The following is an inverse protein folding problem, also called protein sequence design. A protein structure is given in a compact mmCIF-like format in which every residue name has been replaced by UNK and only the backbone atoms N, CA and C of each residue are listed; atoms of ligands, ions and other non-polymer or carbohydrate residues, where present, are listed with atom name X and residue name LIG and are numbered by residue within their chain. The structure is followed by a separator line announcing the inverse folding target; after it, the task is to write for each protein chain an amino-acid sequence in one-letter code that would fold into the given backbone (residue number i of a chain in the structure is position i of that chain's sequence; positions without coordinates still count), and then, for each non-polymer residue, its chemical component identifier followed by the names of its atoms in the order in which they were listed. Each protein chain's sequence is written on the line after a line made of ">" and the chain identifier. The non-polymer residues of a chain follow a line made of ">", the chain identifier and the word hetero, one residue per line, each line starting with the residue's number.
data_IF_796404107077
#
_entry.id   IF_796404107077
#
_cell.length_a   1.000
_cell.length_b   1.000
_cell.length_c   1.000
_cell.angle_alpha   90.00
_cell.angle_beta   90.00
_cell.angle_gamma   90.00
#
_symmetry.space_group_name_H-M   'P 1'
#
loop_
_entity.id
_entity.type
_entity.pdbx_description
1 polymer ?
#
# COMPACT_ATOMS: atom_id res chain seq x y z
N UNK A 1 14.31 -2.16 11.27
CA UNK A 1 13.31 -1.97 11.57
C UNK A 1 11.88 -3.09 10.60
N UNK A 2 11.39 -3.80 11.06
CA UNK A 2 10.02 -4.08 10.45
C UNK A 2 8.94 -3.68 10.05
N UNK A 3 8.85 -3.26 8.46
CA UNK A 3 8.50 -2.36 7.72
C UNK A 3 7.10 -3.35 7.35
N UNK A 4 5.91 -3.20 7.58
CA UNK A 4 5.00 -3.81 6.87
C UNK A 4 3.99 -2.65 6.19
N UNK A 5 3.68 -3.03 4.54
CA UNK A 5 2.56 -2.63 3.98
C UNK A 5 1.93 -3.22 3.88
N UNK A 6 0.75 -2.85 3.79
CA UNK A 6 -1.30 -3.66 3.70
C UNK A 6 -1.09 -3.14 2.08
N UNK A 7 -1.22 -3.27 1.20
CA UNK A 7 -2.37 -3.51 0.13
C UNK A 7 -3.67 -3.56 -0.26
N UNK A 8 -4.80 -2.78 -0.07
CA UNK A 8 -6.10 -3.80 -0.87
C UNK A 8 -6.21 -4.45 -1.41
N UNK A 9 -5.55 -3.87 -2.92
CA UNK A 9 -5.03 -4.63 -4.20
C UNK A 9 -3.87 -4.83 -4.76
N UNK A 10 -3.58 -5.80 -5.18
CA UNK A 10 -2.25 -5.54 -5.66
C UNK A 10 -1.92 -4.46 -7.14
N UNK A 11 -0.94 -3.69 -6.23
CA UNK A 11 -0.41 -2.48 -6.99
C UNK A 11 -0.43 -1.30 -6.42
N UNK A 12 -1.47 -1.61 -5.01
CA UNK A 12 -1.56 -0.14 -3.70
C UNK A 12 0.21 0.32 -3.13
N UNK A 13 0.80 -1.25 -3.00
CA UNK A 13 1.59 -0.81 -2.13
C UNK A 13 2.97 -0.21 -3.19
N UNK A 14 2.64 -0.74 -4.50
CA UNK A 14 3.45 0.22 -5.28
C UNK A 14 3.46 1.97 -5.64
N UNK A 15 2.44 2.17 -6.49
CA UNK A 15 1.20 3.13 -6.04
C UNK A 15 1.45 4.24 -4.78
N UNK A 16 1.42 4.07 -3.71
CA UNK A 16 1.35 4.27 -2.71
C UNK A 16 2.70 4.94 -2.09
N UNK A 17 3.81 3.88 -1.88
CA UNK A 17 4.86 3.37 -0.88
C UNK A 17 5.88 3.08 -1.57
N UNK A 18 6.18 3.00 -2.80
CA UNK A 18 7.02 2.32 -4.09
C UNK A 18 8.40 2.32 -4.00
N UNK A 19 8.66 4.14 -4.12
CA UNK A 19 9.74 3.99 -3.79
C UNK A 19 10.17 3.99 -1.96
N UNK A 20 9.71 4.21 -1.82
CA UNK A 20 10.05 3.93 0.23
C UNK A 20 10.46 3.06 0.41
N UNK A 21 9.97 2.03 0.18
CA UNK A 21 10.03 0.73 0.25
C UNK A 21 11.08 -0.06 -0.32
N UNK A 22 12.08 0.51 -1.39
CA UNK A 22 12.63 0.79 -1.92
C UNK A 22 13.99 1.46 -1.27
N UNK A 23 13.60 2.52 -0.86
CA UNK A 23 14.67 2.97 0.21
C UNK A 23 15.02 2.31 1.69
N UNK A 24 14.23 1.74 2.08
CA UNK A 24 13.97 1.20 3.44
C UNK A 24 14.60 -0.02 3.36
N UNK A 25 14.46 -0.76 2.20
CA UNK A 25 15.43 -2.12 1.86
C UNK A 25 16.34 -1.94 1.64
N UNK A 26 17.14 -0.85 0.96
CA UNK A 26 18.14 -0.60 0.68
C UNK A 26 18.57 -0.60 1.99
N UNK A 27 18.36 0.55 3.21
CA UNK A 27 19.15 1.09 4.32
C UNK A 27 18.73 -0.36 5.15
N UNK A 28 18.43 -1.85 4.68
CA UNK A 28 18.91 -2.74 5.71
C UNK A 28 17.45 -2.97 6.53
N UNK A 29 16.49 -2.21 6.56
CA UNK A 29 14.90 -2.64 6.90
C UNK A 29 14.59 -3.69 6.46
N UNK A 30 13.39 -4.36 7.19
CA UNK A 30 12.83 -5.44 6.93
C UNK A 30 12.12 -5.32 6.25
N UNK A 31 11.37 -5.35 5.26
CA UNK A 31 9.94 -4.95 4.27
C UNK A 31 9.33 -6.14 4.11
N UNK A 32 7.84 -5.83 5.00
CA UNK A 32 6.82 -7.16 4.88
C UNK A 32 5.66 -6.82 3.58
N UNK A 33 4.87 -7.78 2.84
CA UNK A 33 4.36 -6.98 2.25
C UNK A 33 2.69 -8.31 2.73
N UNK A 34 1.88 -7.94 2.87
CA UNK A 34 0.00 -8.19 3.24
C UNK A 34 -1.07 -7.56 2.00
N UNK A 35 -0.91 -8.50 1.19
CA UNK A 35 -1.59 -8.17 0.47
C UNK A 35 -3.48 -8.89 0.69
N UNK A 36 -4.49 -7.90 0.60
CA UNK A 36 -5.63 -8.32 1.31
C UNK A 36 -6.46 -9.14 0.28
N UNK A 37 -6.78 -8.69 -1.17
CA UNK A 37 -7.55 -8.59 -2.29
C UNK A 37 -7.37 -9.71 -3.21
N UNK A 38 -7.65 -10.43 -3.54
CA UNK A 38 -6.98 -11.00 -4.89
C UNK A 38 -8.01 -11.67 -6.08
N UNK A 39 -7.53 -11.85 -6.92
CA UNK A 39 -8.63 -12.67 -8.31
C UNK A 39 -8.41 -13.72 -8.19
N UNK A 40 -9.48 -14.69 -8.38
CA UNK A 40 -9.85 -16.08 -8.31
C UNK A 40 -10.94 -16.45 -8.77
N UNK A 41 -10.49 -17.82 -9.75
CA UNK A 41 -12.24 -18.04 -10.36
C UNK A 41 -13.36 -18.36 -9.59
N UNK A 42 -13.14 -18.47 -8.29
CA UNK A 42 -14.70 -18.41 -7.70
C UNK A 42 -14.89 -17.19 -7.19
N UNK A 43 -14.49 -15.94 -7.61
CA UNK A 43 -15.16 -14.61 -8.06
C UNK A 43 -15.90 -14.49 -9.10
N UNK A 44 -15.76 -15.16 -10.29
CA UNK A 44 -16.07 -14.80 -11.75
C UNK A 44 -14.97 -14.67 -12.18
N UNK A 45 -13.42 -14.26 -12.33
CA UNK A 45 -12.44 -14.14 -13.38
C UNK A 45 -12.08 -15.21 -13.70
N UNK A 46 -11.35 -15.31 -15.17
CA UNK A 46 -11.15 -16.05 -15.88
C UNK A 46 -9.73 -16.87 -15.66
N UNK A 47 -9.41 -18.01 -15.68
CA UNK A 47 -7.98 -18.92 -15.03
C UNK A 47 -6.89 -17.72 -15.61
N UNK A 48 -6.70 -17.05 -16.60
CA UNK A 48 -5.92 -16.55 -17.35
C UNK A 48 -5.78 -15.56 -16.53
N UNK A 49 -6.53 -14.62 -16.26
CA UNK A 49 -6.34 -13.62 -15.21
C UNK A 49 -5.94 -13.72 -14.32
N UNK A 50 -6.74 -14.94 -13.20
CA UNK A 50 -6.06 -15.11 -11.85
C UNK A 50 -4.40 -15.68 -12.34
N UNK A 51 -3.87 -16.54 -13.54
CA UNK A 51 -2.78 -16.93 -13.34
C UNK A 51 -1.95 -15.79 -13.93
N UNK A 52 -1.82 -14.28 -14.53
CA UNK A 52 -1.23 -13.57 -15.29
C UNK A 52 -1.18 -12.76 -13.54
N UNK A 53 -2.25 -12.61 -13.13
CA UNK A 53 -2.10 -11.67 -11.65
C UNK A 53 -1.09 -12.55 -10.52
N UNK A 54 -0.90 -13.76 -10.34
CA UNK A 54 -0.23 -14.21 -9.36
C UNK A 54 1.42 -13.96 -10.24
N UNK A 55 1.41 -13.95 -11.27
CA UNK A 55 2.54 -14.05 -12.19
C UNK A 55 3.28 -12.75 -11.82
N UNK A 56 2.29 -11.79 -11.55
CA UNK A 56 2.97 -10.45 -11.73
C UNK A 56 2.93 -9.99 -10.03
N UNK A 57 2.15 -10.33 -9.39
CA UNK A 57 2.82 -10.58 -7.66
C UNK A 57 3.94 -11.19 -7.63
N UNK A 58 4.10 -12.08 -8.14
CA UNK A 58 5.75 -12.81 -8.61
C UNK A 58 6.76 -11.86 -8.31
N UNK A 59 6.42 -11.35 -9.55
CA UNK A 59 7.61 -10.64 -9.97
C UNK A 59 7.88 -9.38 -9.47
N UNK A 60 6.74 -8.93 -8.41
CA UNK A 60 6.63 -7.62 -7.82
C UNK A 60 7.50 -7.59 -6.31
N UNK A 61 7.19 -8.99 -5.98
CA UNK A 61 8.11 -9.48 -4.56
C UNK A 61 9.55 -9.95 -4.78
N UNK A 62 10.13 -10.36 -5.93
CA UNK A 62 11.24 -10.38 -6.55
C UNK A 62 11.74 -9.25 -6.47
N UNK A 63 10.90 -7.98 -7.18
CA UNK A 63 11.75 -6.32 -8.04
C UNK A 63 11.88 -5.77 -6.20
N UNK A 64 10.73 -5.98 -5.43
CA UNK A 64 11.35 -5.18 -4.04
C UNK A 64 11.93 -6.17 -2.98
N UNK A 65 12.02 -7.17 -3.38
CA UNK A 65 13.03 -7.72 -2.18
C UNK A 65 12.61 -8.19 -1.03
N UNK A 66 11.15 -8.42 -0.82
CA UNK A 66 10.43 -8.28 -0.09
C UNK A 66 10.79 -9.48 0.86
N UNK A 67 10.99 -9.48 2.24
CA UNK A 67 11.52 -10.57 3.79
C UNK A 67 10.18 -11.55 3.50
N UNK A 68 9.03 -11.18 3.67
CA UNK A 68 7.97 -11.77 3.70
C UNK A 68 7.11 -11.40 2.75
N UNK A 69 5.74 -12.48 2.42
CA UNK A 69 4.27 -11.83 1.84
C UNK A 69 3.22 -12.93 2.73
N UNK A 70 2.15 -12.31 2.57
CA UNK A 70 0.99 -12.82 2.64
C UNK A 70 0.40 -12.46 1.82
N UNK A 71 -0.72 -13.57 1.32
CA UNK A 71 -2.28 -13.17 0.51
C UNK A 71 -3.43 -13.77 1.05
N UNK A 72 -4.30 -12.72 1.23
CA UNK A 72 -5.40 -12.92 2.31
C UNK A 72 -6.58 -13.49 1.00
N UNK A 73 -6.26 -13.19 -0.09
CA UNK A 73 -6.96 -13.45 -1.21
C UNK A 73 -8.59 -13.23 -1.05
N UNK A 74 -8.49 -12.35 -0.11
CA UNK A 74 -10.04 -12.24 -0.36
C UNK A 74 -11.12 -11.80 -1.46
N UNK A 75 -12.08 -10.99 -1.65
CA UNK A 75 -13.00 -11.02 -2.82
C UNK A 75 -12.84 -9.32 -3.14
N UNK A 76 -12.08 -9.14 -4.62
CA UNK A 76 -12.03 -7.90 -4.65
C UNK A 76 -13.73 -6.94 -5.13
N UNK A 77 -13.55 -5.95 -4.44
CA UNK A 77 -14.50 -5.16 -4.19
C UNK A 77 -15.83 -6.24 -3.40
N UNK A 78 -15.29 -7.13 -2.48
CA UNK A 78 -16.55 -7.52 -1.46
C UNK A 78 -16.20 -7.45 -0.37
N UNK A 79 -15.72 -6.81 0.50
CA UNK A 79 -14.89 -6.71 1.56
C UNK A 79 -16.17 -6.38 2.59
N UNK A 80 -17.36 -6.38 2.40
CA UNK A 80 -18.30 -5.88 2.66
C UNK A 80 -19.14 -6.73 3.18
N UNK A 81 -18.54 -7.91 2.46
CA UNK A 81 -19.34 -9.51 2.51
C UNK A 81 -18.72 -10.05 3.82
N UNK A 82 -17.25 -9.62 4.40
CA UNK A 82 -17.03 -9.95 5.36
C UNK A 82 -17.24 -9.65 7.18
N UNK A 83 -17.31 -10.55 7.94
CA UNK A 83 -17.40 -9.93 9.09
C UNK A 83 -16.31 -9.29 9.69
N UNK A 84 -15.96 -8.06 10.80
CA UNK A 84 -15.37 -7.37 10.68
C UNK A 84 -14.62 -8.10 11.92
N UNK A 85 -15.12 -8.83 12.90
CA UNK A 85 -14.23 -9.49 13.27
C UNK A 85 -13.31 -11.24 13.24
N UNK A 86 -14.14 -11.33 12.06
CA UNK A 86 -12.96 -12.03 11.80
C UNK A 86 -11.90 -11.37 10.79
N UNK A 87 -12.13 -10.45 10.21
CA UNK A 87 -10.64 -9.73 9.49
C UNK A 87 -9.85 -8.91 10.48
N UNK A 88 -10.37 -8.60 11.80
CA UNK A 88 -9.49 -8.33 12.62
C UNK A 88 -8.40 -9.35 12.90
N UNK A 89 -9.19 -11.06 13.10
CA UNK A 89 -8.63 -11.85 13.93
C UNK A 89 -7.15 -12.20 12.60
N UNK A 90 -8.06 -11.95 10.89
CA UNK A 90 -6.93 -12.70 10.29
C UNK A 90 -5.45 -11.53 10.42
N UNK A 91 -5.92 -10.29 10.43
CA UNK A 91 -4.86 -8.86 10.39
C UNK A 91 -3.95 -9.32 11.88
N UNK A 92 -4.39 -9.35 12.74
CA UNK A 92 -3.46 -9.87 13.60
C UNK A 92 -2.46 -10.85 13.74
N UNK A 93 -3.02 -11.90 13.31
CA UNK A 93 -2.17 -13.26 12.85
C UNK A 93 -0.61 -12.65 12.18
N UNK A 94 -0.75 -11.78 11.41
CA UNK A 94 -0.06 -10.99 10.94
C UNK A 94 0.71 -10.27 11.29
N UNK A 95 0.62 -9.24 12.17
CA UNK A 95 0.93 -8.67 12.94
C UNK A 95 1.66 -9.34 13.94
N UNK A 96 1.46 -10.28 14.71
CA UNK A 96 1.84 -11.47 15.73
C UNK A 96 3.05 -11.92 14.59
N UNK A 97 3.13 -12.11 13.48
CA UNK A 97 4.21 -12.60 12.53
C UNK A 97 5.26 -11.68 12.41
N UNK A 98 4.84 -10.82 11.90
CA UNK A 98 5.90 -9.48 11.33
C UNK A 98 6.69 -8.93 12.70
N UNK A 99 5.48 -8.43 14.03
CA UNK A 99 5.81 -7.21 14.74
C UNK A 99 6.37 -5.79 14.14
N UNK A 100 5.92 -5.63 13.25
CA UNK A 100 5.43 -4.35 12.84
C UNK A 100 6.05 -2.99 13.53
N UNK A 101 6.99 -2.42 13.21
CA UNK A 101 7.69 -1.06 13.80
C UNK A 101 6.92 0.08 13.04
N UNK A 102 7.37 -0.11 11.81
CA UNK A 102 6.41 0.58 10.95
C UNK A 102 5.51 0.36 10.20
N UNK A 103 3.89 0.89 10.02
CA UNK A 103 2.92 0.31 8.94
C UNK A 103 2.15 1.63 8.32
N UNK A 104 2.33 0.87 6.69
CA UNK A 104 1.78 1.66 5.47
C UNK A 104 0.24 0.68 5.20
N UNK A 105 -0.93 2.34 5.77
CA UNK A 105 -1.86 1.59 5.16
C UNK A 105 -2.65 2.32 4.27
N UNK A 106 -3.98 2.03 3.62
CA UNK A 106 -4.52 3.04 2.68
C UNK A 106 -5.02 4.12 3.25
N UNK A 107 -5.28 5.07 2.66
CA UNK A 107 -6.46 6.50 3.45
C UNK A 107 -7.50 5.84 3.86
N UNK A 108 -8.12 6.52 4.81
CA UNK A 108 -9.34 6.07 5.52
C UNK A 108 -10.79 6.66 4.61
N UNK A 109 -10.28 8.15 3.88
CA UNK A 109 -11.35 8.50 2.93
C UNK A 109 -11.15 8.01 1.73
N UNK A 110 -9.91 7.14 1.22
CA UNK A 110 -10.34 6.64 -0.40
C UNK A 110 -11.99 6.23 -0.57
N UNK A 111 -11.61 6.59 -2.11
CA UNK A 111 -13.17 6.69 -2.66
C UNK A 111 -13.60 5.16 -3.06
N UNK A 112 -12.14 4.09 -3.15
CA UNK A 112 -12.97 2.40 -2.86
C UNK A 112 -13.36 2.23 -1.33
N UNK A 113 -14.64 1.59 -1.51
CA UNK A 113 -14.86 0.75 -0.22
C UNK A 113 -13.85 0.13 0.54
N UNK A 114 -12.84 -0.96 -0.43
CA UNK A 114 -12.17 -1.88 0.32
C UNK A 114 -11.19 -1.19 1.08
N UNK A 115 -10.18 -0.19 0.50
CA UNK A 115 -10.17 0.56 1.48
C UNK A 115 -10.26 1.33 2.61
N UNK A 116 -11.28 1.51 2.37
CA UNK A 116 -11.57 2.22 3.95
C UNK A 116 -12.47 0.98 4.88
N UNK A 117 -12.98 0.10 4.30
CA UNK A 117 -12.87 -1.12 5.21
C UNK A 117 -11.59 -1.81 5.77
N UNK A 118 -10.74 -1.90 5.07
CA UNK A 118 -9.24 -2.35 5.31
C UNK A 118 -8.97 -1.44 6.46
N UNK A 119 -8.60 0.34 6.12
CA UNK A 119 -8.25 0.49 6.83
C UNK A 119 -8.45 0.35 8.21
N UNK A 120 -10.28 0.85 8.26
CA UNK A 120 -10.85 0.54 9.67
C UNK A 120 -10.66 -0.63 10.52
N UNK A 121 -10.38 -2.04 9.69
CA UNK A 121 -9.98 -2.81 10.38
C UNK A 121 -8.24 -3.25 11.37
N UNK A 122 -7.91 -3.07 10.01
CA UNK A 122 -6.08 -2.98 10.09
C UNK A 122 -6.06 -1.70 11.84
N UNK A 123 -6.73 -0.62 11.39
CA UNK A 123 -6.50 0.34 12.64
C UNK A 123 -6.68 0.33 13.98
N UNK A 124 -7.78 -0.84 14.24
CA UNK A 124 -8.00 -0.57 15.52
C UNK A 124 -6.98 -2.32 15.51
N UNK A 125 -6.20 -2.80 15.12
CA UNK A 125 -4.99 -3.97 15.31
C UNK A 125 -4.12 -3.06 16.11
N UNK A 126 -4.23 -1.96 16.07
CA UNK A 126 -3.52 -1.05 16.32
C UNK A 126 -2.86 -0.31 17.73
N UNK A 127 -3.81 -0.65 18.57
CA UNK A 127 -3.76 -0.41 19.97
C UNK A 127 -2.36 -0.59 20.61
N UNK A 128 -1.86 0.87 21.16
CA UNK A 128 -0.83 0.04 21.74
C UNK A 128 -0.01 -0.46 22.47
N UNK A 129 -1.11 -0.89 23.49
CA UNK A 129 -1.52 -2.22 24.67
C UNK A 129 -1.21 -3.34 24.00
N UNK A 130 -1.62 -3.57 22.72
CA UNK A 130 -2.15 -4.83 22.02
C UNK A 130 -0.65 -5.25 20.72
N UNK A 131 -0.09 -4.12 20.19
CA UNK A 131 0.64 -3.50 19.20
C UNK A 131 2.28 -3.38 19.94
N UNK A 132 2.60 -3.33 21.09
CA UNK A 132 3.82 -2.46 21.82
C UNK A 132 4.67 -2.58 20.87
N UNK A 133 4.85 -3.41 19.66
CA UNK A 133 5.80 -2.99 19.00
C UNK A 133 5.83 -1.70 17.67
N UNK A 134 4.64 -1.29 17.37
CA UNK A 134 4.48 -0.71 17.04
C UNK A 134 4.85 0.84 16.95
N UNK A 135 5.59 1.31 16.64
CA UNK A 135 5.96 2.78 16.40
C UNK A 135 5.15 4.34 15.85
N UNK A 136 5.27 3.63 14.49
CA UNK A 136 4.81 4.54 13.32
C UNK A 136 3.69 4.00 12.50
N UNK A 137 2.70 4.71 12.51
CA UNK A 137 1.41 4.34 11.28
C UNK A 137 1.55 5.52 10.27
N UNK A 138 1.77 5.08 9.07
CA UNK A 138 1.58 6.13 8.21
C UNK A 138 -0.08 5.68 7.38
N UNK A 139 -0.78 6.76 6.80
CA UNK A 139 -1.40 6.45 5.27
C UNK A 139 -1.01 6.70 3.99
N UNK A 140 -0.81 6.02 3.51
CA UNK A 140 -0.30 6.04 1.73
C UNK A 140 -1.42 7.41 1.04
N UNK A 141 -0.89 7.63 0.21
CA UNK A 141 -1.61 8.14 -0.95
C UNK A 141 -1.23 7.51 -2.34
N UNK A 142 -2.90 6.72 -2.32
CA UNK A 142 -2.62 5.97 -3.31
C UNK A 142 -3.64 6.51 -4.63
N UNK A 143 -3.30 6.91 -6.08
CA UNK A 143 -3.41 7.35 -7.52
C UNK A 143 -4.30 6.89 -7.31
N UNK A 144 -5.51 7.55 -8.46
CA UNK A 144 -6.88 7.02 -8.46
C UNK A 144 -7.65 6.90 -7.08
N UNK A 145 -7.11 6.80 -6.14
CA UNK A 145 -7.87 6.58 -4.48
C UNK A 145 -7.79 7.63 -3.99
N UNK A 146 -7.15 8.39 -3.64
CA UNK A 146 -6.99 9.13 -2.80
C UNK A 146 -7.12 10.65 -3.21
N UNK A 147 -6.58 10.93 -4.48
CA UNK A 147 -7.23 11.96 -5.12
C UNK A 147 -8.70 12.19 -5.91
N UNK A 148 -9.42 11.16 -5.66
CA UNK A 148 -11.09 11.02 -5.79
C UNK A 148 -11.45 10.94 -4.30
N UNK A 149 -11.13 10.97 -3.02
CA UNK A 149 -11.58 11.22 -1.64
C UNK A 149 -12.49 12.31 -2.14
N UNK A 150 -13.60 12.72 -1.07
CA UNK A 150 -14.38 13.65 -0.62
C UNK A 150 -13.85 15.06 -0.20
N UNK A 151 -14.24 16.14 -0.51
CA UNK A 151 -13.77 17.39 -0.46
C UNK A 151 -13.33 17.71 1.21
N UNK A 152 -14.45 17.31 1.83
CA UNK A 152 -14.18 17.54 3.47
C UNK A 152 -13.14 16.62 3.89
N UNK A 153 -12.78 15.39 3.44
CA UNK A 153 -11.78 14.73 3.55
C UNK A 153 -10.18 14.68 2.46
N UNK A 154 -10.07 15.54 2.31
CA UNK A 154 -9.21 15.87 1.20
C UNK A 154 -7.55 15.38 1.98
N UNK A 155 -6.85 14.64 1.15
CA UNK A 155 -5.52 14.04 1.66
C UNK A 155 -4.98 15.59 2.11
N UNK A 156 -4.19 15.21 3.09
CA UNK A 156 -3.27 16.60 3.33
C UNK A 156 -2.26 15.74 3.90
N UNK A 157 -1.12 15.78 3.46
CA UNK A 157 0.02 15.05 3.81
C UNK A 157 1.14 15.96 4.64
N UNK A 158 1.60 15.03 5.57
CA UNK A 158 2.51 15.75 6.43
C UNK A 158 3.75 14.75 7.24
N UNK A 159 4.17 14.09 6.31
CA UNK A 159 5.19 13.35 6.18
C UNK A 159 5.75 13.32 4.63
N UNK A 160 6.96 13.76 4.31
CA UNK A 160 7.48 13.03 2.94
C UNK A 160 8.43 12.14 3.17
N UNK A 161 8.35 11.80 2.29
CA UNK A 161 10.11 10.59 2.07
C UNK A 161 10.86 10.92 0.19
N UNK A 162 11.57 12.12 0.60
CA UNK A 162 12.56 11.55 -0.50
C UNK A 162 12.78 10.39 -1.74
N UNK A 163 12.51 10.18 -2.87
CA UNK A 163 12.34 8.89 -3.63
C UNK A 163 13.15 9.21 -4.63
N UNK A 164 13.61 10.60 -4.78
CA UNK A 164 14.64 10.60 -5.95
C UNK A 164 15.17 9.71 -6.42
N UNK A 165 16.05 8.85 -5.98
CA UNK A 165 16.77 7.85 -6.45
C UNK A 165 15.79 6.49 -7.15
N UNK A 166 14.81 6.40 -6.55
CA UNK A 166 13.85 5.26 -6.71
C UNK A 166 13.02 5.63 -7.49
N UNK A 167 12.27 6.87 -8.11
CA UNK A 167 11.29 6.65 -8.52
C UNK A 167 11.11 6.20 -10.10
N UNK A 168 12.85 5.70 -11.02
CA UNK A 168 12.18 4.94 -12.04
C UNK A 168 12.30 3.34 -12.29
N UNK A 169 12.87 2.89 -10.82
CA UNK A 169 12.30 1.47 -9.95
C UNK A 169 11.00 1.22 -9.83
N UNK A 170 10.68 2.23 -9.37
CA UNK A 170 9.10 2.33 -8.68
C UNK A 170 7.91 1.81 -9.60
N UNK A 171 8.17 3.04 -10.85
CA UNK A 171 7.57 2.99 -12.24
C UNK A 171 7.89 1.78 -13.20
N UNK A 172 9.01 1.12 -12.95
CA UNK A 172 9.60 -0.46 -13.51
C UNK A 172 8.38 -1.20 -13.48
N UNK A 173 8.62 -1.33 -11.54
CA UNK A 173 7.68 -2.19 -11.19
C UNK A 173 6.38 -2.29 -11.04
N UNK A 174 5.99 -0.86 -10.95
CA UNK A 174 4.48 -0.62 -11.74
C UNK A 174 4.63 -0.99 -12.99
N UNK A 175 5.03 -1.04 -14.04
CA UNK A 175 4.70 -2.08 -15.29
C UNK A 175 4.59 -3.33 -15.16
N UNK A 176 5.00 -4.40 -13.67
CA UNK A 176 4.30 -5.34 -13.60
C UNK A 176 2.78 -5.40 -14.08
N UNK A 177 2.20 -4.89 -12.91
CA UNK A 177 0.57 -4.93 -13.06
C UNK A 177 0.19 -4.17 -14.44
N UNK A 178 0.62 -5.01 -15.72
CA UNK A 178 -0.16 -4.90 -17.19
C UNK A 178 -1.37 -4.28 -17.17
N UNK A 179 -2.40 -4.71 -16.12
CA UNK A 179 -3.90 -4.64 -16.45
C UNK A 179 -4.16 -2.94 -15.22
N UNK A 180 -3.26 -2.53 -14.69
CA UNK A 180 -3.51 -1.50 -13.53
C UNK A 180 -2.78 -0.30 -14.23
N UNK A 181 -1.75 -0.52 -15.11
CA UNK A 181 -0.85 0.77 -16.06
C UNK A 181 -1.54 1.26 -17.28
N UNK A 182 -1.81 2.40 -17.95
CA UNK A 182 -2.27 2.42 -19.09
C UNK A 182 -1.83 4.04 -19.76
N UNK A 183 -2.20 4.34 -20.65
CA UNK A 183 -1.35 5.33 -21.33
C UNK A 183 -2.50 6.58 -20.62
N UNK A 184 -1.86 7.89 -20.45
CA UNK A 184 -2.63 8.67 -20.48
C UNK A 184 -4.09 8.85 -21.33
N UNK A 185 -5.25 9.51 -20.89
CA UNK A 185 -5.65 10.17 -20.00
C UNK A 185 -5.94 9.13 -18.59
N UNK A 186 -5.92 7.87 -18.69
CA UNK A 186 -5.61 6.79 -17.50
C UNK A 186 -5.16 7.96 -16.45
N UNK A 187 -5.40 7.62 -15.27
CA UNK A 187 -4.56 8.24 -13.87
C UNK A 187 -3.30 7.49 -13.81
N UNK A 188 -3.47 5.94 -13.44
CA UNK A 188 -2.76 5.25 -13.37
C UNK A 188 -1.50 4.83 -14.42
N UNK A 189 -0.57 5.98 -14.95
CA UNK A 189 0.43 6.11 -15.91
C UNK A 189 1.39 6.78 -15.63
N UNK A 190 2.46 7.07 -15.92
CA UNK A 190 3.61 6.99 -15.73
C UNK A 190 4.45 8.12 -15.78
N UNK A 191 3.07 9.10 -16.14
CA UNK A 191 3.07 10.63 -16.47
C UNK A 191 2.91 10.75 -14.82
N UNK A 192 1.78 10.52 -14.52
CA UNK A 192 1.08 10.98 -13.18
C UNK A 192 1.62 10.34 -12.17
N UNK A 193 2.34 9.15 -12.00
CA UNK A 193 3.31 8.99 -10.89
C UNK A 193 4.22 9.99 -10.78
N UNK A 194 4.71 9.97 -12.36
CA UNK A 194 6.39 10.90 -11.75
C UNK A 194 5.58 12.59 -11.43
N UNK A 195 4.50 12.91 -12.10
CA UNK A 195 4.07 14.07 -11.78
C UNK A 195 3.99 14.41 -10.24
N UNK A 196 2.96 13.42 -9.41
CA UNK A 196 2.59 13.57 -8.36
C UNK A 196 3.85 13.27 -7.55
N UNK A 197 4.60 12.61 -7.81
CA UNK A 197 6.43 12.60 -6.72
C UNK A 197 6.60 13.78 -6.98
N UNK A 198 6.74 14.34 -8.19
CA UNK A 198 7.31 15.70 -8.17
C UNK A 198 6.44 16.83 -7.56
N UNK A 199 5.52 16.66 -7.65
CA UNK A 199 4.56 17.89 -6.90
C UNK A 199 5.03 17.72 -5.24
N UNK A 200 4.58 16.69 -4.88
CA UNK A 200 5.14 16.16 -3.39
C UNK A 200 6.92 16.80 -3.10
N UNK A 201 7.45 16.66 -3.92
CA UNK A 201 9.50 16.76 -3.88
C UNK A 201 9.28 18.37 -3.87
N UNK A 202 8.31 19.22 -4.26
CA UNK A 202 8.27 20.31 -4.29
C UNK A 202 7.96 21.19 -3.00
N UNK A 203 6.82 20.51 -2.64
CA UNK A 203 6.37 21.08 -1.11
C UNK A 203 7.60 20.53 -0.14
N UNK A 204 8.48 19.45 -0.45
CA UNK A 204 9.00 19.10 0.81
C UNK A 204 10.60 19.34 0.41
N UNK A 205 11.21 20.10 -0.46
CA UNK A 205 12.27 20.49 -0.75
C UNK A 205 12.92 19.22 -1.10
N UNK A 206 12.51 17.98 -2.38
CA UNK A 206 13.12 17.01 -2.66
C UNK A 206 12.29 17.31 -4.12
N UNK A 207 13.39 16.55 -5.15
CA UNK A 207 13.07 16.35 -6.42
C UNK A 207 12.00 15.37 -6.50
N UNK A 208 11.96 14.27 -5.76
CA UNK A 208 10.93 13.58 -5.79
C UNK A 208 10.34 13.33 -4.67
N UNK A 209 9.39 12.92 -3.84
CA UNK A 209 8.82 11.90 -2.87
C UNK A 209 7.60 11.24 -2.90
N UNK A 210 7.35 9.84 -1.75
CA UNK A 210 6.03 10.07 -1.57
C UNK A 210 5.92 10.81 -0.40
N UNK A 211 4.01 10.89 -0.39
CA UNK A 211 3.31 11.55 0.56
C UNK A 211 2.45 11.04 1.69
N UNK A 212 2.50 11.04 2.90
CA UNK A 212 1.91 10.34 4.14
C UNK A 212 1.24 11.11 4.69
N UNK A 213 0.31 10.45 5.14
CA UNK A 213 -0.42 11.10 6.35
C UNK A 213 -0.12 10.46 7.97
N UNK A 214 0.58 10.89 8.61
CA UNK A 214 0.38 10.41 10.15
C UNK A 214 -0.13 10.44 10.60
N UNK A 215 -0.61 8.82 11.20
CA UNK A 215 -1.89 8.74 12.40
C UNK A 215 -1.62 8.84 13.42
N UNK A 216 -0.44 8.27 13.41
CA UNK A 216 0.06 7.99 15.02
C UNK A 216 1.29 7.83 15.09
N UNK A 217 2.02 7.86 15.41
CA UNK A 217 3.37 8.28 16.12
C UNK A 217 3.76 7.79 17.74
N UNK A 218 4.81 6.95 18.08
CA UNK A 218 5.25 6.88 19.38
C UNK A 218 6.94 6.68 19.29
N UNK A 219 7.20 7.53 20.10
CA UNK A 219 8.59 8.74 19.98
C UNK A 219 9.23 7.84 21.53
N UNK A 220 10.67 7.13 21.31
CA UNK A 220 11.36 6.89 22.68
C UNK A 220 12.01 7.71 22.98
#
# INVERSE_FOLDING_TARGET
>A
MNVLVISPHPDDETLGAGGTLLKLKEKGHKTHWLNVTNMKTEYGYTKERVTERNEEIKKVISSYSFDSFWNMELEPMGMDKYEIGSLVSQFKKVFEDVKPELLFIPYPYDIHSDHRIIFHTVYSCTKSFRAPYLKIVLSMEILSETDQAQMEHKFTPNVFIDISQYLEKKIDIMKIYKSEIDSPPFPRNEEAIKGLAAYRGATAYYKYSEAFYLIKSRMD
#
